data_IF_962803059270
#
_entry.id   IF_962803059270
#
_cell.length_a   1.000
_cell.length_b   1.000
_cell.length_c   1.000
_cell.angle_alpha   90.00
_cell.angle_beta   90.00
_cell.angle_gamma   90.00
#
_symmetry.space_group_name_H-M   'P 1'
#
loop_
_entity.id
_entity.type
_entity.pdbx_description
1 polymer ?
#
# COMPACT_ATOMS: atom_id res chain seq x y z
N UNK A 1 -26.17 -63.58 -42.44
CA UNK A 1 -25.26 -62.44 -42.40
C UNK A 1 -25.23 -61.40 -41.81
N UNK A 2 -24.15 -60.85 -41.39
CA UNK A 2 -23.99 -59.62 -41.05
C UNK A 2 -24.42 -59.32 -39.68
N UNK A 3 -24.00 -58.90 -38.37
CA UNK A 3 -22.82 -57.58 -38.24
C UNK A 3 -22.48 -58.12 -36.99
N UNK A 4 -20.94 -57.65 -36.56
CA UNK A 4 -20.52 -57.75 -35.44
C UNK A 4 -20.23 -56.47 -35.19
N UNK A 5 -20.43 -56.40 -33.49
CA UNK A 5 -20.52 -55.37 -32.77
C UNK A 5 -20.00 -55.72 -31.67
N UNK A 6 -18.64 -56.05 -31.89
CA UNK A 6 -17.72 -55.46 -30.38
C UNK A 6 -18.12 -54.46 -29.99
N UNK A 7 -18.63 -53.90 -28.86
CA UNK A 7 -18.10 -53.10 -27.77
C UNK A 7 -17.20 -53.70 -26.95
N UNK A 8 -16.06 -53.49 -27.06
CA UNK A 8 -14.78 -54.11 -25.84
C UNK A 8 -15.97 -53.22 -24.51
N UNK A 9 -16.28 -53.83 -23.82
CA UNK A 9 -16.02 -53.10 -22.27
C UNK A 9 -14.82 -53.33 -21.76
N UNK A 10 -14.05 -51.91 -22.12
CA UNK A 10 -13.39 -51.65 -21.13
C UNK A 10 -12.98 -52.22 -19.78
N UNK A 11 -12.18 -52.65 -19.67
CA UNK A 11 -12.34 -53.27 -17.87
C UNK A 11 -12.17 -51.51 -17.42
N UNK A 12 -13.00 -51.91 -16.40
CA UNK A 12 -13.02 -50.76 -15.19
C UNK A 12 -12.17 -51.04 -14.32
N UNK A 13 -10.72 -51.40 -14.83
CA UNK A 13 -10.10 -51.66 -13.40
C UNK A 13 -8.68 -51.06 -14.06
N UNK A 14 -9.31 -49.52 -13.65
CA UNK A 14 -8.60 -48.15 -13.30
C UNK A 14 -9.39 -47.64 -12.71
N UNK A 15 -10.17 -47.76 -11.65
CA UNK A 15 -10.66 -46.60 -11.05
C UNK A 15 -9.26 -46.02 -10.82
N UNK A 16 -9.07 -44.93 -11.52
CA UNK A 16 -7.92 -44.24 -10.95
C UNK A 16 -7.12 -43.89 -9.76
N UNK A 17 -5.85 -44.56 -9.39
CA UNK A 17 -5.36 -44.17 -7.90
C UNK A 17 -5.86 -42.95 -7.28
N UNK A 18 -5.74 -41.65 -8.21
CA UNK A 18 -6.32 -41.11 -7.60
C UNK A 18 -7.79 -40.20 -7.53
N UNK A 19 -8.51 -41.04 -8.03
CA UNK A 19 -10.16 -40.92 -8.02
C UNK A 19 -10.18 -41.81 -6.53
N UNK A 20 -9.70 -42.56 -5.87
CA UNK A 20 -9.76 -43.23 -4.64
C UNK A 20 -9.31 -42.43 -3.70
N UNK A 21 -7.99 -41.84 -4.11
CA UNK A 21 -6.79 -40.86 -3.35
C UNK A 21 -8.17 -39.16 -3.11
N UNK A 22 -9.10 -38.68 -4.25
CA UNK A 22 -9.75 -37.51 -3.94
C UNK A 22 -10.95 -38.28 -3.25
N UNK A 23 -11.85 -39.34 -3.29
CA UNK A 23 -12.74 -39.80 -2.38
C UNK A 23 -12.60 -40.01 -1.25
N UNK A 24 -11.15 -40.58 -0.78
CA UNK A 24 -11.03 -40.27 0.45
C UNK A 24 -10.52 -39.50 1.03
N UNK A 25 -9.97 -38.40 0.53
CA UNK A 25 -10.12 -36.78 1.16
C UNK A 25 -11.56 -36.49 1.06
N UNK A 26 -12.28 -36.39 0.21
CA UNK A 26 -13.41 -35.45 0.57
C UNK A 26 -14.34 -36.55 1.95
N UNK A 27 -14.36 -37.81 1.72
CA UNK A 27 -14.59 -38.72 2.86
C UNK A 27 -14.11 -37.97 4.27
N UNK A 28 -12.70 -37.71 4.36
CA UNK A 28 -11.91 -37.29 5.32
C UNK A 28 -12.48 -35.75 5.99
N UNK A 29 -13.27 -35.16 4.89
CA UNK A 29 -13.15 -33.61 5.03
C UNK A 29 -14.41 -33.02 6.34
N UNK A 30 -14.31 -33.18 7.23
CA UNK A 30 -14.74 -32.89 8.53
C UNK A 30 -15.08 -31.41 8.62
N UNK A 31 -15.73 -30.70 9.00
CA UNK A 31 -15.65 -28.96 9.67
C UNK A 31 -15.00 -28.92 10.30
N UNK A 32 -13.96 -29.73 11.18
CA UNK A 32 -12.91 -29.51 11.94
C UNK A 32 -11.36 -29.65 11.24
N UNK A 33 -11.37 -30.53 10.24
CA UNK A 33 -10.38 -30.34 9.02
C UNK A 33 -10.29 -29.06 8.41
N UNK A 34 -11.55 -28.65 8.12
CA UNK A 34 -11.83 -26.75 7.20
C UNK A 34 -11.20 -25.92 8.05
N UNK A 35 -11.83 -26.10 9.64
CA UNK A 35 -10.92 -25.10 10.52
C UNK A 35 -9.30 -25.34 10.52
N UNK A 36 -9.04 -26.43 10.51
CA UNK A 36 -7.51 -26.50 10.76
C UNK A 36 -7.07 -26.16 9.32
N UNK A 37 -7.61 -26.31 8.51
CA UNK A 37 -7.18 -25.27 7.06
C UNK A 37 -7.07 -24.40 7.14
N UNK A 38 -8.00 -23.26 7.53
CA UNK A 38 -8.77 -22.12 7.71
C UNK A 38 -6.99 -21.34 8.46
N UNK A 39 -6.80 -22.31 9.89
CA UNK A 39 -6.07 -21.58 10.56
C UNK A 39 -4.40 -21.68 10.22
N UNK A 40 -4.62 -22.47 9.78
CA UNK A 40 -3.28 -23.23 8.43
C UNK A 40 -2.82 -21.73 7.35
N UNK A 41 -4.03 -21.34 6.77
CA UNK A 41 -4.12 -20.47 5.24
C UNK A 41 -3.95 -19.08 6.21
N UNK A 42 -3.85 -18.82 7.77
CA UNK A 42 -3.63 -17.78 8.06
C UNK A 42 -2.36 -17.26 8.90
N UNK A 43 -1.40 -18.52 8.85
CA UNK A 43 0.17 -18.42 9.19
C UNK A 43 1.00 -17.61 8.43
N UNK A 44 1.16 -17.82 6.76
CA UNK A 44 1.96 -17.13 6.09
C UNK A 44 1.61 -15.95 6.38
N UNK A 45 2.94 -14.93 5.97
CA UNK A 45 2.76 -13.75 5.46
C UNK A 45 3.69 -13.00 4.91
N UNK A 46 4.30 -14.20 4.53
CA UNK A 46 5.79 -14.02 3.56
C UNK A 46 5.46 -14.91 2.34
N UNK A 47 5.18 -13.83 0.92
CA UNK A 47 4.47 -14.78 0.07
C UNK A 47 5.44 -14.98 -1.45
N UNK A 48 5.58 -16.11 -2.00
CA UNK A 48 6.48 -16.59 -3.08
C UNK A 48 4.82 -15.91 -4.29
N UNK A 49 5.44 -14.95 -5.12
CA UNK A 49 4.49 -14.28 -6.15
C UNK A 49 4.92 -15.41 -6.88
N UNK A 50 3.06 -15.53 -7.77
CA UNK A 50 3.18 -16.67 -9.16
C UNK A 50 4.18 -15.93 -9.86
N UNK A 51 4.42 -17.32 -10.74
CA UNK A 51 5.56 -16.62 -12.01
C UNK A 51 5.14 -15.85 -12.58
N UNK A 52 4.04 -15.75 -13.38
CA UNK A 52 3.68 -14.75 -14.28
C UNK A 52 3.52 -13.20 -13.74
N UNK A 53 3.14 -13.13 -12.38
CA UNK A 53 3.33 -12.11 -11.94
C UNK A 53 4.54 -11.07 -12.08
N UNK A 54 5.67 -11.99 -11.40
CA UNK A 54 7.11 -11.69 -11.27
C UNK A 54 7.24 -11.30 -12.88
N UNK A 55 6.67 -11.89 -13.87
CA UNK A 55 7.22 -11.73 -15.17
C UNK A 55 7.06 -10.52 -16.10
N UNK A 56 5.95 -10.06 -15.54
CA UNK A 56 5.16 -8.92 -15.65
C UNK A 56 5.97 -8.01 -15.46
N UNK A 57 6.23 -7.57 -14.49
CA UNK A 57 7.09 -6.39 -14.11
C UNK A 57 8.23 -6.97 -13.00
N UNK A 58 9.10 -7.68 -13.31
CA UNK A 58 10.23 -8.47 -12.63
C UNK A 58 11.20 -7.14 -11.97
N UNK A 59 11.19 -6.31 -12.29
CA UNK A 59 11.68 -4.91 -11.93
C UNK A 59 11.30 -4.25 -10.48
N UNK A 60 10.25 -4.34 -10.46
CA UNK A 60 9.34 -4.42 -9.13
C UNK A 60 8.74 -5.30 -7.89
N UNK A 61 9.09 -6.45 -8.57
CA UNK A 61 8.99 -7.81 -7.60
C UNK A 61 10.08 -8.15 -7.16
N UNK A 62 11.25 -8.03 -7.72
CA UNK A 62 13.00 -8.64 -7.83
C UNK A 62 13.98 -7.90 -6.96
N UNK A 63 14.50 -8.52 -5.74
CA UNK A 63 15.64 -7.84 -5.41
C UNK A 63 16.70 -7.02 -6.04
N UNK A 64 16.98 -5.73 -5.91
CA UNK A 64 18.61 -5.46 -7.03
C UNK A 64 20.15 -5.17 -6.60
N UNK A 65 19.85 -5.25 -4.96
CA UNK A 65 20.97 -5.05 -3.95
C UNK A 65 21.35 -6.41 -3.25
N UNK A 66 20.13 -6.58 -2.18
CA UNK A 66 20.60 -7.45 -1.06
C UNK A 66 19.09 -8.22 -1.20
N UNK A 67 19.60 -9.61 -0.96
CA UNK A 67 19.06 -10.94 -0.51
C UNK A 67 18.41 -11.00 0.91
N UNK A 68 17.24 -10.58 1.30
CA UNK A 68 16.54 -10.97 2.33
C UNK A 68 16.02 -12.28 2.65
N UNK A 69 15.93 -13.16 3.80
CA UNK A 69 15.25 -14.17 3.72
C UNK A 69 15.93 -15.25 2.56
N UNK A 70 14.77 -16.39 2.54
CA UNK A 70 15.15 -17.91 1.84
C UNK A 70 14.72 -17.33 -0.18
N UNK A 71 14.05 -16.70 -0.63
CA UNK A 71 13.41 -16.90 -1.71
C UNK A 71 14.38 -16.52 -2.58
N UNK A 72 15.29 -15.29 -2.40
CA UNK A 72 16.90 -14.89 -3.37
C UNK A 72 17.54 -14.82 -2.91
N UNK A 73 17.74 -16.02 -1.85
CA UNK A 73 19.36 -16.26 -0.96
C UNK A 73 20.47 -16.64 -2.16
N UNK A 74 20.26 -17.62 -3.36
CA UNK A 74 20.75 -18.18 -4.41
C UNK A 74 21.50 -17.09 -6.07
N UNK A 75 20.31 -16.15 -5.73
CA UNK A 75 20.59 -15.09 -7.30
C UNK A 75 21.69 -14.61 -7.28
N UNK A 76 22.77 -14.83 -8.01
CA UNK A 76 24.24 -14.55 -8.58
C UNK A 76 24.53 -12.95 -8.36
N UNK A 77 23.54 -12.15 -8.76
CA UNK A 77 23.70 -10.43 -8.73
C UNK A 77 23.63 -10.12 -7.22
N UNK A 78 23.19 -11.22 -6.56
CA UNK A 78 22.78 -10.50 -5.19
C UNK A 78 23.80 -10.95 -4.29
N UNK A 79 24.68 -11.89 -4.64
CA UNK A 79 25.88 -12.35 -3.90
C UNK A 79 26.98 -11.36 -3.10
N UNK A 80 27.38 -9.85 -3.89
CA UNK A 80 28.43 -9.17 -3.58
C UNK A 80 27.82 -8.45 -2.43
N UNK A 81 26.80 -8.56 -1.69
CA UNK A 81 26.24 -8.18 -0.54
C UNK A 81 26.09 -9.54 0.87
N UNK A 82 26.21 -10.45 0.75
CA UNK A 82 26.32 -11.55 1.75
C UNK A 82 27.82 -11.24 2.67
N UNK A 83 29.07 -11.18 1.89
CA UNK A 83 29.85 -10.61 2.81
C UNK A 83 29.86 -9.61 3.98
N UNK A 84 29.03 -8.87 3.80
CA UNK A 84 28.77 -7.36 4.51
C UNK A 84 27.31 -8.06 5.42
N UNK A 85 26.48 -8.79 5.11
CA UNK A 85 25.91 -9.75 5.90
C UNK A 85 26.59 -9.86 7.19
N UNK A 86 27.76 -10.66 7.05
CA UNK A 86 28.13 -11.86 7.64
C UNK A 86 28.44 -10.76 8.54
N UNK A 87 29.40 -9.39 8.18
CA UNK A 87 29.74 -8.56 8.86
C UNK A 87 28.97 -7.57 9.70
N UNK A 88 28.35 -7.71 9.59
CA UNK A 88 27.02 -6.83 10.16
C UNK A 88 26.63 -7.99 11.29
N UNK A 89 26.45 -9.07 11.17
CA UNK A 89 26.45 -10.55 12.17
C UNK A 89 27.85 -9.89 13.36
N UNK A 90 28.49 -9.84 13.09
CA UNK A 90 30.06 -10.28 13.85
C UNK A 90 29.90 -8.64 14.42
N UNK A 91 29.89 -7.21 14.06
CA UNK A 91 29.45 -6.06 14.70
C UNK A 91 28.31 -6.16 15.62
N UNK A 92 27.19 -6.67 14.93
CA UNK A 92 26.07 -7.22 15.72
C UNK A 92 26.69 -7.42 17.42
N UNK A 93 27.18 -8.88 17.27
CA UNK A 93 27.73 -9.89 17.91
C UNK A 93 29.02 -9.46 18.91
N UNK A 94 29.64 -8.70 18.43
CA UNK A 94 30.86 -7.77 19.21
C UNK A 94 30.24 -6.55 20.04
N UNK A 95 29.29 -5.90 19.61
CA UNK A 95 28.74 -4.95 20.29
C UNK A 95 27.59 -5.27 21.61
N UNK A 96 27.08 -6.66 21.25
CA UNK A 96 26.32 -7.08 22.50
C UNK A 96 27.52 -7.68 23.68
N UNK A 97 28.03 -8.22 23.26
CA UNK A 97 28.85 -8.83 23.80
C UNK A 97 28.30 -10.36 24.33
N UNK A 98 26.99 -10.82 23.87
CA UNK A 98 26.41 -11.95 24.15
C UNK A 98 27.07 -13.13 23.26
N UNK A 99 27.06 -14.05 23.92
CA UNK A 99 27.34 -15.27 22.87
C UNK A 99 26.00 -15.97 22.17
N UNK A 100 26.91 -15.87 20.44
CA UNK A 100 26.23 -16.67 19.41
C UNK A 100 24.50 -17.57 19.80
N UNK A 101 25.30 -18.48 20.91
CA UNK A 101 24.21 -19.62 21.00
C UNK A 101 23.11 -19.38 22.00
N UNK A 102 23.13 -17.78 22.65
CA UNK A 102 21.95 -17.44 23.75
C UNK A 102 20.90 -17.27 22.19
N UNK A 103 21.29 -16.37 21.05
CA UNK A 103 20.55 -16.39 20.16
C UNK A 103 20.12 -17.00 19.10
N UNK A 104 21.01 -18.32 18.91
CA UNK A 104 20.87 -19.27 18.41
C UNK A 104 19.65 -20.26 19.34
N UNK A 105 19.80 -20.55 20.31
CA UNK A 105 18.64 -21.12 21.32
C UNK A 105 17.22 -20.27 21.00
N UNK A 106 17.11 -18.50 21.26
CA UNK A 106 15.83 -17.71 20.91
C UNK A 106 15.54 -18.29 19.65
N UNK A 107 16.40 -18.53 18.66
CA UNK A 107 15.51 -18.98 17.13
C UNK A 107 15.01 -19.82 17.22
N UNK A 108 16.12 -21.17 17.98
CA UNK A 108 15.13 -22.43 17.45
C UNK A 108 13.72 -22.72 18.63
N UNK A 109 13.60 -21.80 19.19
CA UNK A 109 12.41 -21.91 19.84
C UNK A 109 11.01 -21.47 18.94
N UNK A 110 11.55 -20.67 18.27
CA UNK A 110 10.48 -20.01 17.42
C UNK A 110 10.75 -20.41 15.55
N UNK A 111 11.50 -21.55 15.50
CA UNK A 111 11.55 -22.13 14.11
C UNK A 111 10.81 -22.24 13.32
N UNK A 112 9.93 -23.00 13.73
CA UNK A 112 8.80 -23.52 13.04
C UNK A 112 7.80 -22.27 12.92
N UNK A 113 7.25 -21.54 13.58
CA UNK A 113 6.24 -20.14 13.67
C UNK A 113 7.60 -19.43 12.35
N UNK A 114 8.44 -19.38 12.80
CA UNK A 114 9.22 -18.47 11.21
C UNK A 114 9.15 -19.04 10.24
N UNK A 115 9.34 -20.47 9.99
CA UNK A 115 8.97 -21.36 8.81
C UNK A 115 7.83 -21.29 8.25
N UNK A 116 6.51 -21.26 9.13
CA UNK A 116 5.22 -20.84 9.03
C UNK A 116 4.78 -20.10 8.48
N UNK A 117 5.97 -18.65 8.55
CA UNK A 117 5.73 -17.52 8.25
C UNK A 117 6.10 -17.22 6.36
N UNK A 118 6.57 -18.13 6.16
CA UNK A 118 6.73 -18.17 4.60
C UNK A 118 5.56 -19.13 3.89
N UNK A 119 4.98 -18.62 2.69
CA UNK A 119 4.50 -19.09 2.00
C UNK A 119 5.14 -20.09 0.46
N UNK A 120 4.86 -21.21 0.37
CA UNK A 120 6.13 -21.73 -0.75
C UNK A 120 7.31 -22.20 -0.34
N UNK A 121 7.79 -22.41 0.88
CA UNK A 121 9.36 -22.46 1.54
C UNK A 121 9.52 -23.90 0.85
N UNK A 122 9.52 -24.03 -0.50
CA UNK A 122 10.06 -25.92 -1.50
C UNK A 122 11.10 -26.30 -0.89
N UNK A 123 12.26 -25.23 -0.78
CA UNK A 123 13.18 -25.62 -0.56
C UNK A 123 13.59 -26.42 0.03
N UNK A 124 14.75 -27.85 0.10
CA UNK A 124 15.24 -28.68 1.14
C UNK A 124 15.97 -28.05 2.00
N UNK A 125 16.73 -27.31 1.76
CA UNK A 125 18.06 -26.03 2.10
C UNK A 125 16.98 -25.25 3.53
N UNK A 126 16.20 -24.96 3.18
CA UNK A 126 15.39 -24.27 4.41
C UNK A 126 14.48 -25.17 5.23
N UNK A 127 13.85 -26.15 4.84
CA UNK A 127 13.31 -27.17 5.49
C UNK A 127 14.51 -27.59 6.88
N UNK A 128 15.86 -27.49 6.75
CA UNK A 128 16.87 -27.84 7.59
C UNK A 128 16.49 -26.52 8.25
N UNK A 129 16.28 -27.02 10.33
CA UNK A 129 15.95 -26.09 10.58
C UNK A 129 17.58 -25.26 11.31
N UNK A 130 18.94 -25.57 11.24
CA UNK A 130 19.74 -25.05 11.22
C UNK A 130 20.23 -24.13 10.26
N UNK A 131 20.29 -24.62 8.94
CA UNK A 131 20.58 -23.31 7.94
C UNK A 131 19.34 -21.96 7.91
N UNK A 132 18.52 -22.63 7.87
CA UNK A 132 16.86 -21.50 8.59
C UNK A 132 17.48 -20.83 9.20
N UNK A 133 17.50 -21.08 10.80
CA UNK A 133 17.92 -20.44 11.87
C UNK A 133 19.39 -19.38 11.15
N UNK A 134 20.34 -19.99 10.67
CA UNK A 134 21.85 -19.16 10.02
C UNK A 134 21.02 -17.60 9.84
N UNK A 135 20.33 -18.40 8.32
CA UNK A 135 19.63 -17.23 7.60
C UNK A 135 19.28 -16.15 8.41
N UNK A 136 18.08 -16.42 9.16
CA UNK A 136 17.30 -15.60 9.88
C UNK A 136 18.24 -14.66 10.86
N UNK A 137 18.99 -15.34 11.50
CA UNK A 137 20.13 -14.83 12.10
C UNK A 137 21.01 -13.65 11.28
N UNK A 138 21.37 -14.06 10.62
CA UNK A 138 22.48 -13.30 9.44
C UNK A 138 21.81 -12.22 8.98
N UNK A 139 19.96 -12.29 8.21
CA UNK A 139 19.75 -11.58 7.74
C UNK A 139 19.22 -10.62 8.74
N UNK A 140 18.67 -10.73 9.58
CA UNK A 140 18.24 -10.38 10.63
C UNK A 140 18.93 -8.92 11.23
N UNK A 141 20.59 -9.88 11.71
CA UNK A 141 21.17 -8.78 11.57
C UNK A 141 22.14 -7.70 11.09
N UNK A 142 21.53 -8.24 9.93
CA UNK A 142 21.94 -6.87 8.79
C UNK A 142 20.64 -6.41 8.72
N UNK A 143 19.62 -6.46 8.48
CA UNK A 143 18.59 -5.26 8.68
C UNK A 143 19.14 -4.29 9.91
N UNK A 144 18.80 -4.98 10.95
CA UNK A 144 18.95 -4.48 12.63
C UNK A 144 19.70 -2.82 12.11
N UNK A 145 21.33 -3.78 11.22
CA UNK A 145 22.78 -2.53 11.29
C UNK A 145 22.05 -1.77 10.85
N UNK A 146 21.34 -2.24 8.92
CA UNK A 146 21.12 -0.94 8.51
C UNK A 146 20.32 -0.04 9.06
N UNK A 147 19.05 -0.57 9.93
CA UNK A 147 17.90 0.52 10.22
C UNK A 147 18.81 1.48 11.39
N UNK A 148 19.62 0.92 12.31
CA UNK A 148 20.32 1.90 13.21
C UNK A 148 21.45 2.62 12.48
N UNK A 149 21.75 3.15 11.41
CA UNK A 149 22.85 4.10 11.01
C UNK A 149 22.00 5.05 10.91
N UNK A 150 23.19 5.55 11.71
CA UNK A 150 22.59 7.31 11.91
C UNK A 150 22.45 7.17 13.25
N UNK A 151 22.36 6.41 14.20
CA UNK A 151 22.12 6.38 15.43
C UNK A 151 23.01 6.82 16.25
N UNK A 152 23.17 6.53 17.46
CA UNK A 152 24.51 6.58 18.21
C UNK A 152 24.87 4.82 18.58
N UNK A 153 23.77 3.81 17.76
CA UNK A 153 24.12 2.35 18.03
C UNK A 153 24.51 1.88 16.89
N UNK A 154 24.40 3.01 15.57
CA UNK A 154 24.88 2.29 14.61
C UNK A 154 26.65 3.03 14.03
N UNK A 155 27.37 3.61 15.05
CA UNK A 155 28.73 4.34 14.63
C UNK A 155 29.87 3.71 15.15
N UNK A 156 29.96 2.44 15.15
CA UNK A 156 30.72 1.43 15.59
C UNK A 156 31.80 1.03 14.26
N UNK A 157 31.09 1.73 13.41
CA UNK A 157 31.70 1.37 11.85
C UNK A 157 33.13 2.35 11.88
N UNK A 158 34.27 2.50 11.15
CA UNK A 158 35.30 3.27 10.69
C UNK A 158 34.54 4.42 9.59
N UNK A 159 34.59 5.07 9.39
CA UNK A 159 34.07 6.58 8.93
C UNK A 159 34.49 6.41 7.26
N UNK A 160 35.75 5.46 6.87
CA UNK A 160 36.08 4.95 5.63
C UNK A 160 35.42 4.00 5.80
N UNK A 161 34.50 2.81 6.03
CA UNK A 161 34.18 1.86 5.72
C UNK A 161 33.33 2.11 4.20
N UNK A 162 33.57 1.22 3.72
CA UNK A 162 32.86 0.90 1.89
C UNK A 162 31.88 0.46 1.88
N UNK A 163 30.78 0.25 2.96
CA UNK A 163 29.21 0.01 3.21
C UNK A 163 28.45 0.96 4.13
N UNK A 164 29.39 0.33 5.50
CA UNK A 164 28.41 1.12 6.54
C UNK A 164 28.67 2.45 6.89
N UNK A 165 30.25 2.96 6.57
CA UNK A 165 30.44 4.21 6.50
C UNK A 165 29.83 5.30 6.44
N UNK A 166 29.26 6.64 6.84
CA UNK A 166 28.72 8.02 6.50
C UNK A 166 28.74 8.22 5.38
N UNK A 167 29.10 7.84 4.41
CA UNK A 167 29.33 8.61 2.78
C UNK A 167 29.35 7.26 1.98
N UNK A 168 29.18 6.29 2.60
CA UNK A 168 29.09 4.40 1.86
C UNK A 168 27.68 4.60 1.64
N UNK A 169 26.94 4.71 3.44
CA UNK A 169 25.47 4.28 3.60
C UNK A 169 24.35 5.21 2.85
N UNK A 170 24.78 6.59 3.18
CA UNK A 170 23.92 7.42 2.14
C UNK A 170 23.78 6.97 0.77
N UNK A 171 24.25 6.48 0.63
CA UNK A 171 24.43 6.45 -1.29
C UNK A 171 24.04 4.42 -1.84
N UNK A 172 24.00 3.62 -0.61
CA UNK A 172 23.74 2.35 -0.66
C UNK A 172 22.18 1.69 0.22
N UNK A 173 21.67 2.40 1.26
CA UNK A 173 20.76 2.50 1.72
C UNK A 173 19.68 2.66 1.16
N UNK A 174 19.40 3.80 0.23
CA UNK A 174 17.69 4.16 -0.61
C UNK A 174 17.74 2.63 -1.22
N UNK A 175 18.58 2.02 -2.10
CA UNK A 175 18.37 0.52 -2.78
C UNK A 175 18.20 -0.43 -2.10
N UNK A 176 18.91 -0.45 -0.89
CA UNK A 176 18.54 -1.64 0.28
C UNK A 176 17.27 -0.98 0.67
N UNK A 177 16.50 -0.43 1.34
CA UNK A 177 15.19 0.07 1.43
C UNK A 177 14.11 -0.19 0.82
N UNK A 178 14.60 0.02 -0.39
CA UNK A 178 13.79 -0.41 -1.44
C UNK A 178 13.67 -2.06 -1.94
N UNK A 179 14.69 -3.12 -1.29
CA UNK A 179 14.49 -4.47 -0.88
C UNK A 179 13.91 -4.86 -0.04
N UNK A 180 14.33 -3.85 1.13
CA UNK A 180 13.31 -4.47 2.16
C UNK A 180 11.79 -4.22 2.41
N UNK A 181 11.41 -3.88 1.51
CA UNK A 181 9.87 -3.68 0.95
C UNK A 181 9.58 -4.96 0.00
N UNK A 182 10.35 -5.28 -0.97
CA UNK A 182 10.09 -6.40 -1.63
C UNK A 182 9.05 -7.38 -0.77
N UNK A 183 7.80 -7.95 -1.41
CA UNK A 183 7.03 -8.70 -1.15
C UNK A 183 7.86 -10.46 -1.04
N UNK A 184 8.29 -10.88 -1.68
CA UNK A 184 9.29 -12.16 -1.98
C UNK A 184 10.94 -11.78 -1.22
N UNK A 185 11.00 -10.25 -0.62
CA UNK A 185 12.42 -10.26 0.26
C UNK A 185 12.28 -9.91 1.63
N UNK A 186 11.98 -10.51 2.19
CA UNK A 186 11.45 -10.34 3.77
C UNK A 186 11.72 -11.52 4.92
N UNK A 187 12.20 -10.59 6.06
CA UNK A 187 12.26 -11.47 7.41
C UNK A 187 11.33 -11.44 7.84
N UNK A 188 10.70 -12.09 8.89
CA UNK A 188 9.55 -12.19 9.93
C UNK A 188 10.14 -10.78 10.90
N UNK A 189 9.31 -10.36 11.35
CA UNK A 189 9.34 -9.29 12.35
C UNK A 189 9.79 -10.26 13.87
N UNK A 190 9.15 -11.16 13.63
CA UNK A 190 9.18 -11.94 15.05
C UNK A 190 10.76 -12.88 14.96
N UNK A 191 11.60 -12.71 13.77
CA UNK A 191 13.01 -13.20 14.46
C UNK A 191 13.81 -11.89 14.60
N UNK A 192 13.24 -10.94 13.96
CA UNK A 192 14.17 -9.65 14.49
C UNK A 192 14.09 -9.20 15.82
N UNK A 193 12.77 -9.61 16.33
CA UNK A 193 11.92 -9.57 18.30
C UNK A 193 12.85 -10.42 18.65
N UNK A 194 13.28 -11.48 18.20
CA UNK A 194 13.77 -12.76 19.05
C UNK A 194 15.81 -12.22 19.00
N UNK A 195 16.41 -11.37 18.49
CA UNK A 195 17.35 -10.89 18.48
C UNK A 195 17.30 -9.49 19.03
N UNK A 196 16.61 -8.42 19.15
CA UNK A 196 16.66 -7.55 19.83
C UNK A 196 16.28 -8.27 20.93
N UNK A 197 15.48 -8.72 21.02
CA UNK A 197 15.04 -9.54 22.96
C UNK A 197 16.38 -10.00 23.79
N UNK A 198 17.07 -10.93 22.93
CA UNK A 198 18.52 -11.71 23.56
C UNK A 198 19.14 -10.38 23.77
N UNK A 199 19.37 -9.53 22.50
CA UNK A 199 20.48 -8.30 22.98
C UNK A 199 20.43 -7.50 24.25
N UNK A 200 19.24 -6.68 24.58
CA UNK A 200 18.97 -6.02 25.32
C UNK A 200 18.31 -6.49 27.15
N UNK A 201 18.29 -7.74 26.63
CA UNK A 201 17.15 -8.52 27.82
C UNK A 201 15.91 -8.35 28.03
N UNK A 202 15.22 -8.15 27.20
CA UNK A 202 13.94 -7.59 26.76
C UNK A 202 13.05 -8.70 26.76
N UNK A 203 11.73 -8.19 27.33
CA UNK A 203 10.38 -8.57 26.64
C UNK A 203 10.26 -8.69 25.85
N UNK A 204 9.35 -9.67 24.25
CA UNK A 204 9.03 -9.76 23.32
C UNK A 204 8.11 -8.57 22.98
N UNK A 205 7.27 -8.12 23.87
CA UNK A 205 6.65 -6.55 23.73
C UNK A 205 7.88 -5.40 23.20
N UNK A 206 8.61 -5.35 24.52
CA UNK A 206 9.65 -4.21 24.43
C UNK A 206 10.42 -4.28 22.76
N UNK A 207 11.29 -5.42 23.04
CA UNK A 207 11.77 -5.55 21.60
C UNK A 207 10.45 -5.31 20.53
N UNK A 208 9.58 -5.68 20.44
CA UNK A 208 8.81 -4.95 19.30
C UNK A 208 8.94 -3.44 19.20
N UNK A 209 8.52 -2.74 20.56
CA UNK A 209 8.43 -1.35 20.45
C UNK A 209 9.95 -0.77 20.24
N UNK A 210 11.03 -1.26 20.16
CA UNK A 210 12.16 -1.22 20.10
C UNK A 210 12.17 -1.24 18.23
N UNK A 211 11.97 -1.94 18.10
CA UNK A 211 12.07 -2.20 16.19
C UNK A 211 11.21 -1.33 15.55
N UNK A 212 10.13 -1.23 16.44
CA UNK A 212 9.22 -0.37 15.60
C UNK A 212 9.72 0.91 15.98
N UNK A 213 10.61 1.94 16.81
CA UNK A 213 11.40 2.75 16.87
C UNK A 213 12.41 3.00 15.47
N UNK A 214 13.15 2.25 15.71
CA UNK A 214 14.26 2.14 14.28
C UNK A 214 13.28 2.22 12.80
N UNK A 215 12.13 1.31 12.91
CA UNK A 215 11.65 1.22 11.97
C UNK A 215 10.99 2.71 11.35
N UNK A 216 10.03 3.81 11.93
CA UNK A 216 9.59 4.42 11.85
C UNK A 216 10.84 5.97 11.78
N UNK A 217 11.49 5.99 12.51
CA UNK A 217 12.90 6.68 12.19
C UNK A 217 13.52 6.24 10.71
N UNK A 218 13.51 4.98 10.30
CA UNK A 218 13.93 4.53 9.17
C UNK A 218 13.09 4.63 7.70
N UNK A 219 11.99 4.24 8.12
CA UNK A 219 11.15 4.32 6.90
C UNK A 219 9.88 5.44 6.97
N UNK A 220 9.58 5.68 8.01
CA UNK A 220 8.29 6.77 7.76
C UNK A 220 8.93 8.19 8.87
N UNK A 221 10.10 9.02 8.41
CA UNK A 221 10.27 10.48 9.21
C UNK A 221 9.41 10.75 9.96
N UNK A 222 7.89 11.20 9.13
CA UNK A 222 7.08 12.02 9.66
C UNK A 222 6.10 11.98 10.92
N UNK A 223 5.93 10.11 10.99
CA UNK A 223 5.63 9.89 12.09
C UNK A 223 6.13 10.10 13.21
N UNK A 224 7.79 9.57 12.58
CA UNK A 224 8.99 9.65 14.00
C UNK A 224 9.13 11.04 14.57
N UNK A 225 9.17 12.29 13.53
CA UNK A 225 9.49 13.71 14.46
C UNK A 225 8.02 14.20 14.60
N UNK A 226 6.97 13.22 14.96
CA UNK A 226 5.38 14.00 15.95
C UNK A 226 5.40 13.09 16.96
N UNK A 227 6.01 13.04 18.64
CA UNK A 227 5.89 12.13 19.68
C UNK A 227 4.76 11.95 20.24
N UNK A 228 3.60 12.48 19.41
CA UNK A 228 2.39 11.91 20.20
C UNK A 228 2.04 10.63 19.25
N UNK A 229 1.95 10.97 18.12
CA UNK A 229 1.78 9.74 16.86
C UNK A 229 3.00 8.68 16.89
N UNK A 230 4.11 9.02 17.54
CA UNK A 230 5.27 8.13 17.75
C UNK A 230 4.52 6.80 18.51
N UNK A 231 4.37 7.35 19.82
CA UNK A 231 4.18 6.64 20.76
C UNK A 231 2.83 5.99 20.75
N UNK A 232 1.75 6.87 19.91
CA UNK A 232 0.40 5.63 19.88
C UNK A 232 0.73 4.90 18.79
N UNK A 233 1.65 5.06 17.71
CA UNK A 233 2.34 3.83 16.77
C UNK A 233 2.20 2.60 17.21
N UNK A 234 3.98 2.77 18.12
CA UNK A 234 4.46 1.74 18.84
C UNK A 234 3.26 1.35 20.03
N UNK A 235 2.39 1.33 20.47
CA UNK A 235 1.20 0.90 21.33
C UNK A 235 0.15 0.37 20.30
N UNK A 236 -0.30 0.42 19.42
CA UNK A 236 -1.21 0.26 18.82
C UNK A 236 -0.86 -0.58 17.28
N UNK A 237 0.03 -0.62 16.86
CA UNK A 237 0.39 -0.77 15.34
C UNK A 237 1.61 -1.94 15.74
N UNK A 238 1.40 -3.40 15.08
CA UNK A 238 1.93 -4.70 15.29
C UNK A 238 2.02 -4.96 13.71
N UNK A 239 3.35 -5.47 13.33
CA UNK A 239 3.14 -6.06 11.87
C UNK A 239 3.78 -7.48 12.27
N UNK A 240 3.86 -8.33 10.61
CA UNK A 240 4.24 -9.36 10.37
C UNK A 240 5.85 -9.20 9.97
N UNK A 241 5.80 -8.39 9.35
CA UNK A 241 7.52 -7.92 8.53
C UNK A 241 7.12 -6.20 8.48
N UNK A 242 8.35 -6.46 7.37
CA UNK A 242 8.83 -5.06 7.35
C UNK A 242 7.92 -4.45 6.27
N UNK A 243 7.64 -4.86 5.54
CA UNK A 243 6.33 -4.36 4.31
C UNK A 243 5.48 -4.28 4.82
N UNK A 244 4.83 -5.44 5.62
CA UNK A 244 3.32 -4.90 6.73
C UNK A 244 3.48 -3.80 7.44
N UNK A 245 4.55 -3.86 8.24
CA UNK A 245 4.45 -2.32 9.17
C UNK A 245 4.51 -1.28 8.54
N UNK A 246 4.83 -1.52 7.04
CA UNK A 246 5.35 -0.19 6.37
C UNK A 246 3.95 0.22 5.36
N UNK A 247 3.02 -0.93 5.09
CA UNK A 247 1.57 -0.67 5.17
C UNK A 247 0.69 -0.07 5.86
N UNK A 248 1.05 -0.72 7.11
CA UNK A 248 0.02 -0.30 8.32
C UNK A 248 0.27 1.38 8.54
N UNK A 249 1.65 1.44 8.59
CA UNK A 249 1.96 2.87 8.59
C UNK A 249 1.56 4.05 7.36
N UNK A 250 0.66 3.01 6.51
CA UNK A 250 0.28 4.31 5.74
C UNK A 250 -1.18 4.28 5.79
N UNK A 251 -1.74 3.63 6.50
CA UNK A 251 -3.28 3.41 6.82
C UNK A 251 -3.43 4.11 8.44
N UNK A 252 -2.44 4.62 9.42
CA UNK A 252 -1.63 4.77 10.79
C UNK A 252 -2.52 6.40 10.80
N UNK A 253 -4.30 6.65 11.32
CA UNK A 253 -4.71 7.59 11.30
C UNK A 253 -4.35 7.78 13.07
N UNK A 254 -3.43 9.39 13.40
CA UNK A 254 -3.41 9.35 14.92
C UNK A 254 -5.01 9.89 15.84
N UNK A 255 -4.74 9.16 17.26
CA UNK A 255 -6.32 9.79 17.43
C UNK A 255 -6.58 11.19 17.65
N UNK A 256 -5.39 12.35 17.56
CA UNK A 256 -5.77 13.62 17.91
C UNK A 256 -6.46 14.01 16.52
N UNK A 257 -6.48 13.58 15.30
CA UNK A 257 -7.27 13.71 13.68
C UNK A 257 -8.34 12.68 14.09
N UNK A 258 -8.27 11.92 14.78
CA UNK A 258 -9.69 10.63 14.37
C UNK A 258 -10.63 11.65 15.15
N UNK A 259 -10.69 12.42 16.10
CA UNK A 259 -12.14 13.26 16.21
C UNK A 259 -12.54 13.92 15.12
N UNK A 260 -11.83 14.54 14.41
CA UNK A 260 -12.27 15.26 13.26
C UNK A 260 -12.19 14.10 11.72
N UNK A 261 -11.83 13.02 11.77
CA UNK A 261 -12.22 12.12 10.50
C UNK A 261 -13.63 10.96 10.48
N UNK A 262 -13.78 11.10 11.78
CA UNK A 262 -14.80 10.08 11.97
C UNK A 262 -16.29 10.53 11.74
N UNK A 263 -16.28 10.91 10.33
CA UNK A 263 -18.16 10.40 10.35
C UNK A 263 -18.17 9.50 10.25
N UNK A 264 -18.49 8.50 11.02
CA UNK A 264 -19.22 7.11 11.29
C UNK A 264 -19.86 7.22 10.02
N UNK A 265 -19.56 5.86 9.32
CA UNK A 265 -20.85 5.70 7.79
C UNK A 265 -21.99 5.49 8.99
N UNK A 266 -22.83 6.42 8.64
CA UNK A 266 -24.78 6.15 9.36
C UNK A 266 -24.21 4.70 9.82
N UNK A 267 -25.23 4.21 10.88
CA UNK A 267 -25.35 2.60 10.68
C UNK A 267 -26.99 2.11 9.97
N UNK A 268 -27.04 3.33 9.08
CA UNK A 268 -28.18 3.19 8.21
C UNK A 268 -27.52 2.82 6.54
N UNK A 269 -26.60 2.44 6.30
CA UNK A 269 -26.08 2.21 5.06
C UNK A 269 -26.57 0.88 4.51
N UNK A 270 -28.05 0.40 3.42
CA UNK A 270 -28.35 -0.92 3.05
C UNK A 270 -27.36 -1.53 3.05
N UNK A 271 -27.50 -2.56 3.13
CA UNK A 271 -26.03 -4.18 3.38
C UNK A 271 -26.07 -4.31 1.84
N UNK A 272 -27.10 -4.33 0.95
CA UNK A 272 -26.61 -4.26 -0.37
C UNK A 272 -27.32 -2.50 -1.57
N UNK A 273 -26.55 -2.24 -2.38
CA UNK A 273 -26.64 -1.32 -3.34
C UNK A 273 -27.79 -1.85 -4.10
N UNK A 274 -28.53 -1.13 -4.16
CA UNK A 274 -29.46 -1.19 -5.08
C UNK A 274 -28.52 -1.23 -7.09
N UNK A 275 -28.59 -2.47 -7.18
CA UNK A 275 -28.28 -2.34 -8.73
C UNK A 275 -26.71 -1.58 -9.13
N UNK A 276 -25.70 -2.56 -9.56
CA UNK A 276 -24.28 -2.01 -9.67
C UNK A 276 -24.67 -1.29 -11.25
N UNK A 277 -25.14 0.32 -11.39
CA UNK A 277 -24.09 1.09 -12.16
C UNK A 277 -23.09 1.47 -11.75
N UNK A 278 -22.23 1.09 -11.79
CA UNK A 278 -20.81 1.57 -11.67
C UNK A 278 -20.84 2.92 -12.07
N UNK A 279 -21.02 4.11 -11.34
CA UNK A 279 -20.53 4.69 -11.19
C UNK A 279 -19.13 5.40 -10.92
N UNK A 280 -18.55 5.24 -11.92
CA UNK A 280 -17.11 6.00 -12.66
C UNK A 280 -16.88 7.57 -12.16
N UNK A 281 -16.11 7.77 -11.10
CA UNK A 281 -16.10 9.16 -10.45
C UNK A 281 -14.95 9.79 -11.79
N UNK A 282 -15.72 11.26 -11.68
CA UNK A 282 -14.94 11.87 -12.64
C UNK A 282 -13.46 12.28 -12.22
N UNK A 283 -12.67 12.50 -13.17
CA UNK A 283 -11.78 13.38 -12.99
C UNK A 283 -11.29 14.83 -12.50
N UNK A 284 -10.07 14.88 -11.29
CA UNK A 284 -10.21 15.97 -10.23
C UNK A 284 -10.87 17.56 -10.80
N UNK A 285 -10.34 17.74 -12.42
CA UNK A 285 -10.72 18.75 -12.72
C UNK A 285 -12.33 18.74 -13.19
N UNK A 286 -13.22 17.83 -13.79
CA UNK A 286 -14.57 17.34 -13.85
C UNK A 286 -15.10 17.79 -12.42
N UNK A 287 -14.59 17.51 -11.67
CA UNK A 287 -15.09 17.72 -10.26
C UNK A 287 -15.10 19.06 -9.74
N UNK A 288 -13.92 19.69 -9.63
CA UNK A 288 -13.96 21.16 -9.77
C UNK A 288 -14.93 21.32 -10.48
N UNK A 289 -15.05 21.63 -11.40
CA UNK A 289 -16.12 22.31 -12.85
C UNK A 289 -17.86 22.33 -12.40
N UNK A 290 -17.78 21.21 -11.58
CA UNK A 290 -19.01 20.77 -11.38
C UNK A 290 -19.13 21.55 -9.72
N UNK A 291 -18.46 21.63 -8.51
CA UNK A 291 -18.36 22.59 -7.50
C UNK A 291 -17.75 21.36 -6.79
N UNK A 292 -16.86 20.73 -6.57
CA UNK A 292 -16.20 19.85 -5.51
C UNK A 292 -14.81 21.15 -5.26
N UNK A 293 -14.68 21.36 -4.05
CA UNK A 293 -13.25 22.22 -3.44
C UNK A 293 -12.75 20.87 -3.10
N UNK A 294 -11.22 21.09 -3.16
CA UNK A 294 -10.66 20.37 -2.81
C UNK A 294 -9.81 20.84 -1.33
N UNK A 295 -9.06 19.81 -0.58
CA UNK A 295 -8.29 19.86 0.27
C UNK A 295 -7.68 19.06 1.56
N UNK A 296 -6.11 19.80 1.58
CA UNK A 296 -5.23 18.81 2.09
C UNK A 296 -5.82 18.34 3.83
N UNK A 297 -5.92 16.77 3.57
CA UNK A 297 -6.31 16.59 4.87
C UNK A 297 -4.93 17.00 6.42
N UNK A 298 -5.06 16.97 7.48
CA UNK A 298 -3.83 16.91 8.24
C UNK A 298 -3.25 15.42 8.77
N UNK A 299 -3.38 14.74 8.23
CA UNK A 299 -2.67 13.51 8.39
C UNK A 299 -2.42 13.10 6.72
N UNK A 300 -1.10 12.23 6.84
CA UNK A 300 -0.44 11.55 5.83
C UNK A 300 -1.13 10.24 5.58
N UNK A 301 -2.53 9.45 6.25
CA UNK A 301 -2.84 7.99 5.91
C UNK A 301 -3.97 8.21 4.85
N UNK A 302 -3.26 7.32 4.13
CA UNK A 302 -4.16 7.00 2.63
C UNK A 302 -5.75 6.84 2.70
N UNK A 303 -6.28 6.55 4.15
CA UNK A 303 -7.31 5.98 4.47
C UNK A 303 -8.21 7.64 4.90
N UNK A 304 -7.16 8.55 4.79
CA UNK A 304 -8.27 9.88 5.30
C UNK A 304 -8.69 10.38 3.99
N UNK A 305 -9.56 10.19 3.64
CA UNK A 305 -10.28 10.68 2.32
C UNK A 305 -11.73 11.02 2.87
N UNK A 306 -12.35 11.97 2.31
CA UNK A 306 -13.52 11.81 3.00
C UNK A 306 -13.93 13.30 1.98
N UNK A 307 -15.54 13.41 2.30
CA UNK A 307 -16.01 13.83 1.18
C UNK A 307 -17.40 14.29 2.04
N UNK A 308 -17.37 15.94 2.58
CA UNK A 308 -18.68 16.43 2.74
C UNK A 308 -19.16 17.09 1.42
N UNK A 309 -20.85 16.08 1.83
CA UNK A 309 -21.51 16.49 0.71
C UNK A 309 -22.57 17.72 0.54
N UNK A 310 -22.74 18.19 1.73
CA UNK A 310 -23.06 19.28 1.85
C UNK A 310 -22.43 20.68 0.90
N UNK A 311 -21.05 20.55 1.72
CA UNK A 311 -19.73 21.41 1.03
C UNK A 311 -19.11 21.39 -0.17
N UNK A 312 -19.54 19.93 -0.17
CA UNK A 312 -18.89 19.85 -1.81
C UNK A 312 -17.45 19.57 -1.82
N UNK A 313 -17.09 19.01 -0.69
CA UNK A 313 -15.41 19.40 -0.06
C UNK A 313 -14.53 18.00 0.20
N UNK A 314 -14.22 18.08 -0.79
CA UNK A 314 -13.20 16.62 -0.70
C UNK A 314 -12.01 16.82 -0.26
N UNK A 315 -11.64 16.15 1.07
CA UNK A 315 -10.16 16.19 1.50
C UNK A 315 -9.35 15.37 1.14
N UNK A 316 -8.10 15.27 0.95
CA UNK A 316 -7.25 14.18 0.52
C UNK A 316 -6.13 14.31 1.09
N UNK A 317 -5.19 12.59 2.06
CA UNK A 317 -4.37 13.20 2.12
C UNK A 317 -2.64 13.79 1.17
N UNK A 318 -1.96 14.16 1.65
CA UNK A 318 -0.82 14.71 0.84
C UNK A 318 -0.03 13.77 0.55
N UNK A 319 -0.43 13.32 -0.67
CA UNK A 319 1.25 12.38 -1.46
C UNK A 319 2.11 13.17 -2.05
N UNK A 320 3.21 12.11 -1.50
CA UNK A 320 4.40 13.06 -2.24
C UNK A 320 4.64 11.54 -3.41
N UNK A 321 4.78 11.84 -4.86
CA UNK A 321 5.15 10.93 -5.73
C UNK A 321 6.42 11.13 -6.61
N UNK A 322 7.43 10.17 -6.35
CA UNK A 322 8.59 9.73 -6.98
C UNK A 322 8.74 8.42 -7.42
N UNK A 323 9.59 8.64 -7.54
CA UNK A 323 10.45 7.39 -8.77
C UNK A 323 10.22 5.60 -7.69
N UNK A 324 10.21 6.02 -6.78
CA UNK A 324 10.03 5.03 -5.80
C UNK A 324 8.55 4.27 -5.37
N UNK A 325 7.53 5.66 -5.51
CA UNK A 325 6.21 5.15 -5.57
C UNK A 325 5.56 4.01 -5.99
N UNK A 326 5.28 3.55 -7.03
CA UNK A 326 4.88 2.56 -7.89
C UNK A 326 5.61 1.40 -7.31
N UNK A 327 6.89 1.25 -7.07
CA UNK A 327 7.30 0.29 -6.28
C UNK A 327 6.56 -0.05 -5.04
N UNK A 328 6.59 1.03 -4.46
CA UNK A 328 5.94 0.74 -2.48
C UNK A 328 4.55 0.12 -2.72
N UNK A 329 3.68 1.45 -3.39
CA UNK A 329 2.70 0.73 -3.70
C UNK A 329 2.19 -0.59 -4.25
N UNK A 330 2.95 -0.91 -5.15
CA UNK A 330 2.55 -2.51 -6.23
C UNK A 330 2.73 -3.61 -4.94
N UNK A 331 3.73 -3.17 -4.51
CA UNK A 331 4.65 -4.27 -3.14
C UNK A 331 3.84 -4.47 -2.06
N UNK A 332 2.72 -3.12 -1.66
CA UNK A 332 1.68 -3.06 -0.36
C UNK A 332 0.74 -3.89 -1.16
N UNK A 333 -0.01 -3.47 -2.30
CA UNK A 333 -1.35 -4.08 -3.02
C UNK A 333 -1.08 -5.87 -3.30
N UNK A 334 0.14 -6.67 -3.50
CA UNK A 334 0.83 -7.34 -3.56
C UNK A 334 0.34 -8.42 -2.50
N UNK A 335 0.95 -8.03 -1.13
CA UNK A 335 0.84 -8.18 0.18
C UNK A 335 -0.90 -8.25 0.41
N UNK A 336 -1.94 -7.24 0.00
CA UNK A 336 -3.39 -7.12 0.38
C UNK A 336 -3.75 -8.41 0.04
N UNK A 337 -3.32 -8.55 -1.90
CA UNK A 337 -3.89 -9.65 -2.70
C UNK A 337 -3.58 -11.03 -1.84
N UNK A 338 -2.84 -11.27 -1.15
CA UNK A 338 -2.05 -12.69 -1.10
C UNK A 338 -2.13 -12.81 0.63
N UNK A 339 -2.30 -11.93 1.66
CA UNK A 339 -2.47 -11.93 3.41
C UNK A 339 -3.97 -11.72 3.17
N UNK A 340 -5.05 -12.66 3.92
CA UNK A 340 -6.00 -13.15 4.09
C UNK A 340 -6.76 -12.14 5.01
N UNK A 341 -6.20 -11.38 6.21
CA UNK A 341 -6.34 -10.24 7.09
C UNK A 341 -5.94 -8.98 6.74
N UNK A 342 -5.11 -8.75 5.27
CA UNK A 342 -4.61 -7.18 4.96
C UNK A 342 -5.85 -6.66 4.61
N UNK A 343 -6.77 -7.01 3.90
CA UNK A 343 -7.53 -6.05 4.11
C UNK A 343 -7.57 -5.16 2.55
N UNK A 344 -7.81 -4.26 1.95
CA UNK A 344 -8.34 -3.66 0.17
C UNK A 344 -8.01 -2.26 0.44
N UNK A 345 -7.44 -2.12 1.77
CA UNK A 345 -7.59 -0.27 1.91
C UNK A 345 -6.44 0.26 0.97
N UNK A 346 -4.99 0.16 0.75
CA UNK A 346 -4.20 0.42 -0.50
C UNK A 346 -4.50 0.35 -1.64
N UNK A 347 -5.60 -0.83 -2.23
CA UNK A 347 -5.81 -1.46 -3.34
C UNK A 347 -6.97 -0.02 -3.52
N UNK A 348 -7.88 -0.19 -3.04
CA UNK A 348 -9.01 0.75 -3.20
C UNK A 348 -8.46 2.38 -3.10
N UNK A 349 -7.34 2.75 -2.80
CA UNK A 349 -6.61 3.99 -2.61
C UNK A 349 -6.09 4.20 -4.22
N UNK A 350 -5.70 2.92 -4.17
CA UNK A 350 -4.64 3.35 -5.66
C UNK A 350 -5.93 3.27 -7.33
N UNK A 351 -7.01 2.37 -6.98
CA UNK A 351 -7.78 2.50 -7.71
C UNK A 351 -8.67 3.88 -7.90
N UNK A 352 -8.83 4.47 -6.60
CA UNK A 352 -9.82 5.82 -6.12
C UNK A 352 -8.50 6.88 -7.05
N UNK A 353 -7.26 6.85 -7.08
CA UNK A 353 -6.38 7.85 -7.68
C UNK A 353 -6.27 7.94 -8.84
N UNK A 354 -6.52 6.76 -9.41
CA UNK A 354 -6.48 6.24 -10.74
C UNK A 354 -7.83 6.91 -11.87
N UNK A 355 -8.99 7.17 -10.97
CA UNK A 355 -9.90 7.21 -11.25
C UNK A 355 -10.41 9.44 -10.92
N UNK A 356 -9.00 9.48 -10.34
CA UNK A 356 -9.13 11.01 -9.63
C UNK A 356 -8.49 12.09 -10.54
N UNK A 357 -6.94 10.95 -11.29
CA UNK A 357 -5.90 11.77 -11.27
C UNK A 357 -5.82 10.79 -13.33
N UNK A 358 -6.55 11.43 -14.20
CA UNK A 358 -6.52 11.30 -15.88
C UNK A 358 -5.50 11.17 -16.43
N UNK A 359 -5.41 12.90 -16.31
CA UNK A 359 -4.67 13.84 -17.41
C UNK A 359 -3.28 15.05 -16.12
N UNK A 360 -2.65 15.62 -16.77
CA UNK A 360 -1.59 16.70 -16.46
C UNK A 360 -2.47 18.05 -15.86
N UNK A 361 -3.66 17.98 -16.20
CA UNK A 361 -4.41 18.78 -15.95
C UNK A 361 -4.85 18.87 -14.31
N UNK A 362 -5.41 17.76 -14.38
CA UNK A 362 -5.77 16.90 -12.78
C UNK A 362 -4.43 16.99 -11.63
N UNK A 363 -3.82 16.74 -12.15
CA UNK A 363 -1.79 16.75 -11.31
C UNK A 363 -1.79 18.12 -10.63
N UNK A 364 -1.90 19.11 -11.33
CA UNK A 364 -1.78 20.41 -11.79
C UNK A 364 -2.76 21.20 -10.78
N UNK A 365 -3.99 20.62 -10.69
CA UNK A 365 -5.43 21.18 -9.94
C UNK A 365 -4.87 20.65 -8.50
N UNK A 366 -4.60 19.39 -8.46
CA UNK A 366 -4.32 19.05 -6.93
C UNK A 366 -2.89 19.31 -6.54
N UNK A 367 -2.11 19.31 -7.18
CA UNK A 367 -0.75 20.46 -7.34
C UNK A 367 -0.84 21.51 -6.00
N UNK A 368 -1.91 22.72 -7.00
CA UNK A 368 -2.56 23.49 -6.52
C UNK A 368 -3.33 24.09 -5.50
N UNK A 369 -3.58 22.50 -4.94
CA UNK A 369 -4.12 22.53 -3.63
C UNK A 369 -3.42 21.88 -2.44
N UNK A 370 -2.20 21.63 -2.46
CA UNK A 370 -1.37 20.76 -1.41
C UNK A 370 -1.65 19.41 -1.44
N UNK A 371 -2.50 18.91 -2.40
CA UNK A 371 -2.73 17.54 -2.57
C UNK A 371 -1.75 16.58 -2.95
N UNK A 372 -1.22 16.81 -3.97
CA UNK A 372 -0.23 16.21 -4.43
C UNK A 372 1.15 16.95 -4.82
N UNK A 373 2.39 16.63 -4.61
CA UNK A 373 3.78 17.01 -5.09
C UNK A 373 4.67 16.17 -5.48
N UNK A 374 4.87 16.45 -7.02
CA UNK A 374 5.00 16.02 -8.36
C UNK A 374 6.88 15.86 -8.00
N UNK A 375 7.77 15.03 -7.58
CA UNK A 375 8.78 14.54 -7.89
C UNK A 375 9.60 14.03 -8.98
N UNK A 376 8.45 13.83 -10.53
CA UNK A 376 8.92 13.11 -11.46
C UNK A 376 9.34 14.73 -12.73
N UNK A 377 8.81 15.59 -12.02
CA UNK A 377 9.30 16.79 -13.07
C UNK A 377 8.40 17.30 -13.78
N UNK A 378 8.26 16.27 -14.56
CA UNK A 378 6.55 16.40 -15.76
C UNK A 378 5.02 15.83 -15.44
N UNK A 379 4.17 16.66 -15.03
CA UNK A 379 2.76 16.49 -14.41
C UNK A 379 1.97 15.09 -15.38
N UNK A 380 2.06 14.84 -16.88
CA UNK A 380 2.19 13.57 -17.53
C UNK A 380 2.32 12.47 -17.01
N UNK A 381 3.53 12.51 -16.56
CA UNK A 381 4.05 11.15 -16.19
C UNK A 381 4.04 10.55 -14.75
N UNK A 382 3.23 11.52 -13.90
CA UNK A 382 2.64 10.81 -12.94
C UNK A 382 1.49 11.06 -13.01
N UNK A 383 0.58 11.17 -13.86
CA UNK A 383 -0.70 10.89 -14.24
C UNK A 383 -0.70 9.22 -14.46
N UNK A 384 0.25 9.06 -15.60
CA UNK A 384 0.49 7.85 -16.27
C UNK A 384 0.72 7.39 -15.45
N UNK A 385 1.23 6.93 -14.02
CA UNK A 385 1.94 6.16 -13.25
C UNK A 385 0.45 5.53 -12.70
N UNK A 386 -0.21 6.45 -12.06
CA UNK A 386 -1.76 5.99 -11.39
C UNK A 386 -2.27 4.91 -11.96
N UNK A 387 -2.52 5.56 -13.85
CA UNK A 387 -3.36 4.51 -15.02
C UNK A 387 -2.42 2.82 -14.77
N UNK A 388 -0.79 3.32 -14.80
CA UNK A 388 -0.34 2.11 -14.81
C UNK A 388 -0.45 1.53 -13.63
N UNK A 389 -0.31 1.50 -12.63
CA UNK A 389 -1.05 0.78 -10.97
C UNK A 389 -1.94 0.18 -11.07
N UNK A 390 -3.03 0.77 -11.26
CA UNK A 390 -4.42 0.33 -11.19
C UNK A 390 -4.70 -0.79 -12.23
N UNK A 391 -3.75 -0.73 -13.58
CA UNK A 391 -4.50 -1.50 -14.39
C UNK A 391 -3.82 -3.08 -13.49
N UNK A 392 -3.14 -3.00 -12.54
CA UNK A 392 -2.71 -4.30 -12.10
C UNK A 392 -3.33 -4.85 -9.93
N UNK A 393 -4.47 -3.97 -10.11
CA UNK A 393 -5.19 -4.08 -8.70
C UNK A 393 -6.36 -5.12 -9.72
N UNK A 394 -6.78 -6.51 -8.85
CA UNK A 394 -7.80 -7.20 -9.18
C UNK A 394 -8.42 -6.60 -8.12
N UNK A 395 -9.87 -6.45 -8.27
CA UNK A 395 -10.90 -5.66 -7.56
C UNK A 395 -11.88 -6.70 -6.44
N UNK A 396 -12.20 -5.72 -5.23
CA UNK A 396 -13.19 -6.21 -4.87
C UNK A 396 -13.66 -4.83 -4.33
N UNK A 397 -14.85 -4.46 -5.04
CA UNK A 397 -15.13 -2.81 -4.97
C UNK A 397 -16.08 -2.68 -3.75
N UNK A 398 -15.38 -3.37 -2.31
CA UNK A 398 -16.83 -3.24 -1.36
C UNK A 398 -16.30 -2.13 -0.31
N UNK A 399 -15.20 -1.12 -0.57
CA UNK A 399 -14.80 -0.49 0.52
C UNK A 399 -15.23 1.07 0.54
N UNK A 400 -14.56 1.60 1.82
CA UNK A 400 -15.09 3.05 2.00
C UNK A 400 -14.80 4.44 1.21
N UNK A 401 -13.91 3.87 0.30
CA UNK A 401 -13.75 5.29 -0.83
C UNK A 401 -14.34 4.98 -1.91
N UNK A 402 -14.83 3.15 -1.96
CA UNK A 402 -16.17 3.16 -2.56
C UNK A 402 -17.39 4.20 -2.74
N UNK A 403 -17.42 4.23 -1.37
CA UNK A 403 -18.58 5.31 -0.82
C UNK A 403 -18.47 7.01 -1.06
N UNK A 404 -17.38 7.22 -1.01
CA UNK A 404 -16.95 8.43 -1.24
C UNK A 404 -16.78 8.93 -2.61
N UNK A 405 -16.72 7.81 -3.47
CA UNK A 405 -16.81 8.03 -5.45
C UNK A 405 -18.12 8.46 -5.23
N UNK A 406 -19.17 7.26 -5.05
CA UNK A 406 -20.70 7.39 -4.89
C UNK A 406 -21.02 9.21 -4.29
N UNK A 407 -20.64 9.24 -3.78
CA UNK A 407 -21.24 10.54 -2.76
C UNK A 407 -20.81 11.90 -3.56
N UNK A 408 -19.82 11.88 -4.12
CA UNK A 408 -18.62 12.68 -5.14
C UNK A 408 -19.82 12.77 -6.22
N UNK A 409 -20.21 11.64 -6.95
CA UNK A 409 -20.74 11.52 -8.14
C UNK A 409 -22.16 12.39 -8.14
N UNK A 410 -22.86 11.79 -7.12
CA UNK A 410 -24.49 11.85 -6.50
C UNK A 410 -24.33 13.65 -6.45
N UNK A 411 -23.02 14.24 -6.07
CA UNK A 411 -23.24 15.60 -5.63
C UNK A 411 -23.08 16.20 -7.13
N UNK A 412 -22.11 16.02 -7.58
CA UNK A 412 -21.85 16.58 -9.51
C UNK A 412 -23.67 16.09 -10.18
N UNK A 413 -24.13 15.05 -10.10
CA UNK A 413 -25.21 14.88 -10.85
C UNK A 413 -26.23 15.56 -10.42
N UNK A 414 -26.23 16.89 -9.11
CA UNK A 414 -27.77 17.58 -9.10
C UNK A 414 -27.47 18.25 -10.38
N UNK A 415 -28.50 18.95 -10.37
CA UNK A 415 -29.14 19.95 -11.51
C UNK A 415 -28.22 21.25 -11.95
N UNK A 416 -28.22 22.14 -10.67
CA UNK A 416 -27.50 23.19 -10.49
C UNK A 416 -25.65 23.10 -10.70
N UNK A 417 -25.51 21.27 -10.08
CA UNK A 417 -24.04 21.31 -10.43
C UNK A 417 -23.71 20.71 -11.48
N UNK A 418 -24.01 20.04 -12.71
CA UNK A 418 -23.86 19.92 -13.56
C UNK A 418 -23.95 21.13 -14.66
N UNK A 419 -25.10 22.01 -14.47
CA UNK A 419 -24.71 23.10 -15.34
C UNK A 419 -24.03 23.57 -15.04
N UNK A 420 -23.29 24.26 -13.88
CA UNK A 420 -22.51 24.21 -13.31
C UNK A 420 -21.19 23.96 -14.41
N UNK A 421 -21.12 22.78 -14.30
CA UNK A 421 -19.90 22.33 -14.94
C UNK A 421 -19.72 22.44 -16.49
N UNK A 422 -21.11 22.05 -17.27
CA UNK A 422 -21.29 21.98 -18.27
C UNK A 422 -20.95 24.39 -18.91
N UNK A 423 -21.40 25.32 -17.34
CA UNK A 423 -20.75 26.29 -18.11
C UNK A 423 -19.32 26.98 -17.88
N UNK A 424 -18.67 26.36 -17.04
CA UNK A 424 -17.78 26.77 -16.78
C UNK A 424 -16.94 25.83 -17.59
N UNK A 425 -17.22 24.58 -18.08
CA UNK A 425 -16.45 23.70 -19.22
C UNK A 425 -16.63 24.35 -20.71
N UNK A 426 -17.53 25.20 -21.44
CA UNK A 426 -17.90 25.96 -22.60
C UNK A 426 -17.57 27.23 -22.31
N UNK A 427 -17.64 27.36 -20.98
CA UNK A 427 -17.95 29.25 -21.39
C UNK A 427 -16.41 30.12 -20.77
N UNK A 428 -15.82 29.61 -19.50
CA UNK A 428 -14.62 29.71 -18.87
C UNK A 428 -13.58 29.43 -19.21
N UNK A 429 -13.67 28.13 -19.88
CA UNK A 429 -12.30 27.53 -20.21
C UNK A 429 -11.42 28.17 -21.31
N UNK A 430 -12.12 28.85 -22.15
CA UNK A 430 -11.31 29.82 -23.31
C UNK A 430 -11.26 31.11 -22.99
N UNK A 431 -10.43 32.09 -22.94
CA UNK A 431 -10.05 33.43 -22.48
C UNK A 431 -11.40 34.09 -23.20
N UNK A 432 -11.34 34.04 -24.58
CA UNK A 432 -12.08 34.49 -26.54
C UNK A 432 -13.58 34.16 -25.84
N UNK A 433 -14.33 33.26 -25.11
CA UNK A 433 -15.08 32.34 -25.19
C UNK A 433 -15.82 32.94 -23.65
N UNK A 434 -15.02 33.48 -23.01
CA UNK A 434 -15.47 33.85 -21.47
C UNK A 434 -15.41 35.28 -21.72
N UNK A 435 -14.73 36.21 -22.49
CA UNK A 435 -15.27 37.53 -22.80
C UNK A 435 -16.15 37.74 -23.78
N UNK A 436 -16.80 37.00 -24.67
CA UNK A 436 -17.62 37.17 -25.48
C UNK A 436 -18.88 36.68 -24.54
N UNK A 437 -18.89 36.03 -23.61
CA UNK A 437 -19.75 35.78 -22.63
C UNK A 437 -20.19 36.76 -21.86
N UNK A 438 -19.39 37.53 -21.31
CA UNK A 438 -19.12 38.88 -20.08
C UNK A 438 -19.49 39.74 -20.84
N UNK A 439 -19.19 39.91 -22.63
CA UNK A 439 -19.70 41.29 -22.98
C UNK A 439 -21.12 40.83 -23.31
N UNK A 440 -21.79 39.81 -23.86
CA UNK A 440 -23.19 39.63 -24.11
C UNK A 440 -24.22 39.77 -22.43
N UNK A 441 -23.39 39.33 -21.57
CA UNK A 441 -23.98 39.94 -20.43
C UNK A 441 -24.26 40.79 -19.69
N UNK A 442 -23.38 41.78 -20.10
CA UNK A 442 -23.35 42.90 -19.73
C UNK A 442 -24.13 44.12 -21.13
N UNK A 443 -24.29 43.44 -21.75
CA UNK A 443 -25.05 44.11 -23.30
C UNK A 443 -26.79 43.61 -22.66
N UNK A 444 -27.30 42.85 -22.27
CA UNK A 444 -28.62 42.30 -21.51
C UNK A 444 -28.70 43.07 -20.03
N UNK A 445 -27.96 43.29 -19.52
CA UNK A 445 -28.07 44.11 -18.05
C UNK A 445 -28.05 45.23 -18.57
N UNK A 446 -27.15 45.94 -19.45
CA UNK A 446 -27.63 47.48 -19.77
C UNK A 446 -28.75 47.47 -20.67
N UNK A 447 -29.22 46.78 -21.18
CA UNK A 447 -30.63 46.32 -21.94
C UNK A 447 -31.89 46.36 -21.03
N UNK A 448 -31.58 45.69 -19.89
CA UNK A 448 -32.33 45.37 -18.65
C UNK A 448 -32.73 47.04 -17.91
N UNK A 449 -31.81 47.25 -17.66
CA UNK A 449 -31.70 48.87 -16.81
C UNK A 449 -31.95 49.82 -17.55
N UNK A 450 -32.05 49.67 -19.29
CA UNK A 450 -32.49 50.77 -19.82
C UNK A 450 -34.42 50.76 -20.03
N UNK A 451 -34.35 49.76 -20.46
CA UNK A 451 -36.03 49.27 -19.84
C UNK A 451 -36.55 49.43 -19.05
N UNK A 452 -35.83 49.15 -17.39
CA UNK A 452 -36.41 49.77 -16.08
C UNK A 452 -36.78 51.06 -15.97
N UNK A 453 -35.93 52.02 -16.11
CA UNK A 453 -35.41 53.57 -16.47
C UNK A 453 -36.76 54.07 -17.00
N UNK A 454 -36.95 53.59 -18.46
CA UNK A 454 -38.01 53.94 -19.37
C UNK A 454 -39.22 53.67 -18.61
N UNK A 455 -39.38 52.71 -17.88
CA UNK A 455 -40.77 52.06 -17.76
C UNK A 455 -41.20 53.06 -16.17
N UNK A 456 -40.41 53.38 -15.65
CA UNK A 456 -39.99 53.56 -14.66
C UNK A 456 -40.65 55.79 -14.98
N UNK A 457 -39.99 55.99 -16.01
CA UNK A 457 -40.32 57.12 -16.50
C UNK A 457 -41.41 57.43 -16.85
N UNK A 458 -41.94 56.57 -17.78
CA UNK A 458 -43.34 56.17 -17.81
C UNK A 458 -44.45 56.57 -17.10
N UNK A 459 -43.75 56.06 -15.94
CA UNK A 459 -45.12 55.91 -14.82
C UNK A 459 -44.73 57.31 -14.41
N UNK A 460 -44.03 57.93 -14.20
CA UNK A 460 -43.86 59.39 -13.48
C UNK A 460 -44.78 60.24 -14.62
N UNK A 461 -44.61 59.92 -15.91
CA UNK A 461 -45.48 61.30 -16.80
C UNK A 461 -47.02 60.73 -17.07
N UNK A 462 -47.78 59.65 -16.05
CA UNK A 462 -48.71 59.75 -15.74
C UNK A 462 -49.40 60.05 -14.66
#
# INVERSE_FOLDING_TARGET
>A
MQNDGRNPSLPIEKVRSWVIDVEEKLASRSLSVLSQEEVQWRKPSIFRLPYFVRKMKSEIFSPQVVALGPFHHHQHHLRPLEPHKERALLHFLERTGKPLGEFLRAMEAAVVELQESYYGLDDQEWKDADNFIKLMITDGCFMLEVMRLGTEHGGDYAPSDPFFGPHASQRKVPYIKRDMLIIENQVPLLALKKLVAVENDLSEKEAEMEITELFLRFFVPKIYGDQEARREFKLTVHGLHILDLYRRSKLFIPSKFSSRSSAKVPPSAPEKPPSFEFAIMRPAVDLHEAGVKFHCSPTHALTAVHFDRQRGLLSLPLLTVDDTTEFEFLNMVALEHLHPDSGGEISSFVVFMDALVDSAKDVRLLHGHGILFNGFGRDKDLAGLFNSMSKEVIMDQGGSLGYVQREAEIYCRRRWNNWRANFVHTYLTNPWTAFSFAAAAAVILLTAAGTVFSALQWKQSL
#
